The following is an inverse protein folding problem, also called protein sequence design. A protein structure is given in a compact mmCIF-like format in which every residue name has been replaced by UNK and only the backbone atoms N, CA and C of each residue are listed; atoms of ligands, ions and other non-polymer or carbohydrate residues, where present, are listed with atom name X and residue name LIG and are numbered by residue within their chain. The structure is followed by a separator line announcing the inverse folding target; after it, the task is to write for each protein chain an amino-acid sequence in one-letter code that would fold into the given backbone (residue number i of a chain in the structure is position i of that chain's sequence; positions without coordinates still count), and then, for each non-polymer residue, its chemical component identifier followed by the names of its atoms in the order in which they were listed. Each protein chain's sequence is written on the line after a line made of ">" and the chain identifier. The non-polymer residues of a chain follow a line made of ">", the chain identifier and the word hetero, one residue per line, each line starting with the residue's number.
data_IF_884098547051
#
_entry.id   IF_884098547051
#
_cell.length_a   1.000
_cell.length_b   1.000
_cell.length_c   1.000
_cell.angle_alpha   90.00
_cell.angle_beta   90.00
_cell.angle_gamma   90.00
#
_symmetry.space_group_name_H-M   'P 1'
#
loop_
_entity.id
_entity.type
_entity.pdbx_description
1 polymer ?
#
# COMPACT_ATOMS: atom_id res chain seq x y z
N UNK A 1 -22.98 -5.97 5.14
CA UNK A 1 -21.63 -6.69 5.79
C UNK A 1 -20.04 -5.71 5.21
N UNK A 2 -19.54 -4.83 5.59
CA UNK A 2 -18.67 -4.15 4.90
C UNK A 2 -17.01 -4.41 5.34
N UNK A 3 -16.30 -4.12 4.20
CA UNK A 3 -14.85 -4.43 4.59
C UNK A 3 -14.19 -2.87 4.00
N UNK A 4 -13.61 -2.24 4.42
CA UNK A 4 -12.55 -1.10 3.87
C UNK A 4 -11.47 -2.14 3.53
N UNK A 5 -10.95 -1.72 2.13
CA UNK A 5 -9.59 -1.74 1.67
C UNK A 5 -8.71 -0.72 1.82
N UNK A 6 -7.77 -0.58 1.67
CA UNK A 6 -6.58 0.55 1.64
C UNK A 6 -5.96 0.23 1.09
N UNK A 7 -4.77 1.03 0.14
CA UNK A 7 -3.45 0.64 -0.53
C UNK A 7 -2.46 1.01 0.92
N UNK A 8 -1.13 1.19 1.13
CA UNK A 8 -0.65 1.27 2.02
C UNK A 8 0.07 2.70 1.50
N UNK A 9 1.28 2.24 0.95
CA UNK A 9 1.97 3.66 0.12
C UNK A 9 1.39 4.50 -0.70
N UNK A 10 1.83 6.27 -0.62
CA UNK A 10 0.73 7.03 -0.68
C UNK A 10 -0.65 7.27 0.48
N UNK A 11 -1.18 5.98 0.55
CA UNK A 11 -2.17 6.31 1.82
C UNK A 11 -1.78 6.46 3.00
N UNK A 12 -1.24 5.30 3.64
CA UNK A 12 -0.85 5.42 4.75
C UNK A 12 0.66 5.81 5.03
N UNK A 13 1.50 5.56 4.35
CA UNK A 13 2.97 5.48 4.59
C UNK A 13 3.55 5.95 3.37
N UNK A 14 4.80 6.80 3.27
CA UNK A 14 5.50 7.47 2.51
C UNK A 14 5.48 5.99 1.17
N UNK A 15 6.24 5.96 0.17
CA UNK A 15 6.69 5.36 -0.91
C UNK A 15 7.90 5.06 -0.52
N UNK A 16 8.26 3.66 -0.09
CA UNK A 16 8.98 3.22 0.85
C UNK A 16 10.65 2.83 -0.13
N UNK A 17 10.83 2.50 -0.93
CA UNK A 17 11.86 2.96 -2.20
C UNK A 17 12.36 4.26 -2.32
N UNK A 18 11.64 5.35 -2.38
CA UNK A 18 11.59 6.47 -2.84
C UNK A 18 12.46 7.49 -1.58
N UNK A 19 11.58 6.50 -0.06
CA UNK A 19 12.06 7.12 0.89
C UNK A 19 13.82 6.30 1.49
N UNK A 20 13.77 5.31 0.60
CA UNK A 20 15.12 4.33 1.80
C UNK A 20 16.25 4.86 0.58
N UNK A 21 16.19 5.11 -0.71
CA UNK A 21 16.95 5.81 -1.27
C UNK A 21 17.62 7.28 -0.69
N UNK A 22 16.62 7.86 -0.30
CA UNK A 22 17.25 9.45 -0.16
C UNK A 22 17.79 9.13 1.49
N UNK A 23 17.63 8.28 2.18
CA UNK A 23 18.17 8.07 3.03
C UNK A 23 19.72 7.15 3.77
N UNK A 24 19.80 6.30 2.94
CA UNK A 24 21.04 5.68 2.60
C UNK A 24 21.38 6.73 1.54
N UNK A 25 20.90 7.55 0.50
CA UNK A 25 22.02 8.22 -0.29
C UNK A 25 22.04 7.56 -2.12
N UNK A 26 21.16 6.12 -2.35
CA UNK A 26 21.61 5.62 -3.18
C UNK A 26 20.96 5.64 -4.36
N UNK A 27 20.55 6.27 -4.69
CA UNK A 27 20.03 7.47 -6.27
C UNK A 27 19.63 6.34 -6.78
N UNK A 28 20.42 5.21 -7.28
CA UNK A 28 19.80 4.35 -8.56
C UNK A 28 18.13 3.32 -7.76
N UNK A 29 17.85 3.69 -6.31
CA UNK A 29 17.10 2.77 -5.80
C UNK A 29 15.71 4.27 -6.22
N UNK A 30 15.90 5.42 -6.53
CA UNK A 30 14.81 5.99 -6.95
C UNK A 30 13.84 5.47 -7.99
N UNK A 31 14.62 4.76 -8.94
CA UNK A 31 13.66 4.46 -10.18
C UNK A 31 12.43 3.61 -9.87
N UNK A 32 11.37 3.89 -11.12
CA UNK A 32 9.93 3.71 -10.78
C UNK A 32 9.52 3.17 -11.76
N UNK A 33 8.50 2.44 -11.65
CA UNK A 33 7.90 1.62 -12.91
C UNK A 33 7.44 3.13 -14.27
N UNK A 34 7.88 4.54 -14.51
CA UNK A 34 8.13 4.84 -15.09
C UNK A 34 8.94 4.82 -15.93
N UNK A 35 10.52 4.72 -14.78
CA UNK A 35 11.29 4.67 -15.79
C UNK A 35 11.96 2.97 -16.17
N UNK A 36 11.06 2.23 -15.63
CA UNK A 36 11.45 0.38 -15.48
C UNK A 36 10.38 0.21 -15.73
N UNK A 37 9.58 -0.56 -16.93
CA UNK A 37 8.11 -0.49 -17.15
C UNK A 37 7.98 -2.12 -16.36
N UNK A 38 9.07 -2.91 -16.85
CA UNK A 38 9.07 -4.63 -16.34
C UNK A 38 9.30 -4.11 -14.78
N UNK A 39 8.43 -4.39 -13.76
CA UNK A 39 8.69 -4.60 -12.56
C UNK A 39 9.61 -5.86 -12.21
N UNK A 40 9.58 -6.81 -13.06
CA UNK A 40 10.79 -7.90 -12.64
C UNK A 40 12.06 -7.44 -13.07
N UNK A 41 11.96 -6.65 -14.04
CA UNK A 41 13.38 -6.06 -14.27
C UNK A 41 13.97 -4.91 -13.16
N UNK A 42 12.17 -4.16 -12.66
CA UNK A 42 12.96 -3.00 -11.88
C UNK A 42 13.68 -3.66 -10.25
N UNK A 43 12.83 -4.70 -9.89
CA UNK A 43 12.95 -6.07 -8.62
C UNK A 43 14.26 -6.37 -8.72
N UNK A 44 14.60 -7.01 -9.80
CA UNK A 44 16.19 -7.27 -9.62
C UNK A 44 17.22 -6.44 -9.93
N UNK A 45 17.23 -5.35 -10.52
CA UNK A 45 17.72 -4.05 -10.46
C UNK A 45 18.35 -3.81 -8.88
N UNK A 46 16.66 -3.78 -8.20
CA UNK A 46 16.91 -2.82 -6.85
C UNK A 46 17.81 -3.98 -6.05
N UNK A 47 17.35 -5.60 -6.22
CA UNK A 47 18.02 -6.37 -5.42
C UNK A 47 19.45 -6.60 -5.23
N UNK A 48 20.26 -6.49 -6.60
CA UNK A 48 21.65 -6.38 -6.96
C UNK A 48 21.85 -5.09 -6.58
N UNK A 49 21.16 -3.75 -6.74
CA UNK A 49 21.75 -2.26 -5.77
C UNK A 49 22.51 -2.79 -4.11
N UNK A 50 21.06 -3.19 -3.95
CA UNK A 50 20.94 -3.58 -2.13
C UNK A 50 22.24 -4.78 -1.93
N UNK A 51 22.73 -5.83 -2.71
CA UNK A 51 23.90 -6.72 -2.25
C UNK A 51 24.87 -5.93 -2.70
N UNK A 52 25.36 -5.32 -3.71
CA UNK A 52 26.40 -4.15 -3.97
C UNK A 52 26.70 -3.89 -2.93
N UNK A 53 25.80 -2.95 -2.50
CA UNK A 53 26.12 -2.07 -1.22
C UNK A 53 26.04 -2.56 0.53
N UNK A 54 25.56 -4.29 -0.04
CA UNK A 54 26.38 -5.10 1.52
C UNK A 54 24.93 -4.66 2.25
N UNK A 55 23.92 -4.33 2.27
CA UNK A 55 22.34 -3.58 2.69
C UNK A 55 21.21 -5.14 2.92
N UNK A 56 21.79 -5.65 3.97
CA UNK A 56 20.28 -6.74 4.28
C UNK A 56 18.94 -6.14 4.84
N UNK A 57 18.14 -7.13 5.39
CA UNK A 57 16.86 -7.39 5.34
C UNK A 57 16.69 -6.32 6.27
N UNK A 58 17.98 -6.27 7.39
CA UNK A 58 17.43 -5.93 8.87
C UNK A 58 17.82 -4.15 8.69
N UNK A 59 19.33 -3.30 8.05
CA UNK A 59 19.97 -2.63 7.67
C UNK A 59 17.80 -1.75 6.80
N UNK A 60 17.36 -2.31 5.89
CA UNK A 60 16.21 -2.01 5.23
C UNK A 60 15.32 -1.52 6.47
N UNK A 61 14.91 -2.95 7.09
CA UNK A 61 13.81 -2.67 7.95
C UNK A 61 13.87 -1.64 9.61
N UNK A 62 15.28 -1.23 9.57
CA UNK A 62 15.75 0.04 10.50
C UNK A 62 15.15 1.42 9.48
N UNK A 63 15.94 1.32 8.45
CA UNK A 63 15.55 2.52 7.77
C UNK A 63 13.87 2.81 7.66
N UNK A 64 13.30 1.77 7.33
CA UNK A 64 11.96 1.77 6.77
C UNK A 64 10.78 2.20 8.33
N UNK A 65 11.32 1.71 9.27
CA UNK A 65 10.98 2.05 10.67
C UNK A 65 10.94 3.46 11.02
N UNK A 66 11.95 4.36 10.59
CA UNK A 66 12.65 5.76 10.61
C UNK A 66 11.48 6.42 10.14
N UNK A 67 10.70 5.67 8.41
CA UNK A 67 10.17 6.94 7.71
C UNK A 67 8.95 6.88 8.64
N UNK A 68 8.30 5.91 8.98
CA UNK A 68 7.10 6.26 9.74
C UNK A 68 6.11 6.51 8.65
N UNK A 69 4.24 6.11 9.49
CA UNK A 69 3.53 6.77 8.60
C UNK A 69 2.80 8.23 8.74
N UNK A 70 2.11 8.68 7.73
CA UNK A 70 1.88 10.34 7.73
C UNK A 70 0.92 10.34 8.55
N UNK A 71 1.33 11.50 9.15
CA UNK A 71 0.88 12.53 10.58
C UNK A 71 -1.02 12.25 10.28
N UNK A 72 -1.26 11.55 10.88
CA UNK A 72 -2.62 11.19 11.12
C UNK A 72 -3.46 9.80 10.77
N UNK A 73 -2.83 9.33 9.85
CA UNK A 73 -2.36 7.77 9.36
C UNK A 73 -2.96 6.95 10.69
N UNK A 74 -2.55 6.84 12.02
CA UNK A 74 -2.82 5.90 12.67
C UNK A 74 -4.15 6.27 13.17
N UNK A 75 -4.24 7.12 13.39
CA UNK A 75 -5.69 7.39 14.08
C UNK A 75 -6.69 7.19 13.32
N UNK A 76 -6.75 7.71 11.83
CA UNK A 76 -7.59 6.81 10.26
C UNK A 76 -7.33 5.75 10.54
N UNK A 77 -6.73 4.50 10.85
CA UNK A 77 -6.55 3.12 10.80
C UNK A 77 -7.02 2.90 12.01
N UNK A 78 -7.16 3.52 13.02
CA UNK A 78 -8.00 3.22 13.86
C UNK A 78 -9.52 3.43 13.92
N UNK A 79 -10.15 4.47 13.75
CA UNK A 79 -11.07 4.79 13.32
C UNK A 79 -11.75 3.77 12.40
N UNK A 80 -10.83 3.36 11.29
CA UNK A 80 -11.03 2.94 10.44
C UNK A 80 -11.55 1.18 10.94
N UNK A 81 -10.55 0.98 11.92
CA UNK A 81 -11.13 -0.44 12.36
C UNK A 81 -11.75 -0.56 13.67
N UNK A 82 -12.37 0.40 13.99
CA UNK A 82 -13.45 0.62 15.41
C UNK A 82 -14.55 0.33 14.61
N UNK A 83 -15.06 0.47 13.02
CA UNK A 83 -16.35 0.60 12.48
C UNK A 83 -16.77 -0.14 11.50
N UNK A 84 -15.19 -0.35 10.62
CA UNK A 84 -15.39 -1.79 9.78
C UNK A 84 -13.87 -2.43 9.85
N UNK A 85 -14.28 -3.66 9.26
CA UNK A 85 -13.05 -4.67 9.31
C UNK A 85 -12.12 -3.85 8.05
N UNK A 86 -10.72 -4.28 8.31
CA UNK A 86 -9.87 -3.06 7.64
C UNK A 86 -8.70 -4.54 6.88
N UNK A 87 -8.76 -4.62 5.55
CA UNK A 87 -7.67 -5.27 4.83
C UNK A 87 -6.80 -4.41 4.29
N UNK A 88 -5.23 -4.21 4.18
CA UNK A 88 -4.24 -3.14 3.50
C UNK A 88 -4.41 -4.29 2.26
N UNK A 89 -4.15 -3.81 1.25
CA UNK A 89 -4.05 -4.31 -0.07
C UNK A 89 -2.91 -3.33 -0.98
N UNK A 90 -1.49 -4.02 -0.80
CA UNK A 90 -0.44 -3.21 -1.03
C UNK A 90 0.60 -3.98 -2.28
N UNK A 91 1.28 -3.79 -3.01
CA UNK A 91 2.69 -4.47 -3.78
C UNK A 91 3.61 -4.11 -3.13
N UNK A 92 3.77 -3.86 -1.89
CA UNK A 92 4.87 -3.79 -1.22
C UNK A 92 4.95 -5.57 -0.58
N UNK A 93 6.32 -5.60 0.45
CA UNK A 93 6.76 -7.14 0.84
C UNK A 93 6.44 -7.34 2.53
N UNK A 94 6.18 -8.42 3.06
CA UNK A 94 5.52 -8.30 4.10
C UNK A 94 6.70 -8.37 4.61
N UNK A 95 8.53 -8.52 5.04
CA UNK A 95 9.35 -7.82 5.20
C UNK A 95 9.72 -6.66 5.47
N UNK A 96 9.40 -5.95 4.33
CA UNK A 96 9.65 -4.56 4.33
C UNK A 96 8.41 -3.51 5.22
N UNK A 97 7.32 -4.31 5.13
CA UNK A 97 6.15 -3.88 5.44
C UNK A 97 6.30 -3.70 7.34
N UNK A 98 6.43 -4.94 7.57
CA UNK A 98 6.57 -5.30 8.93
C UNK A 98 6.55 -4.40 10.06
N UNK A 99 7.78 -3.06 10.15
CA UNK A 99 7.63 -1.94 10.95
C UNK A 99 6.98 -1.23 10.96
N UNK A 100 6.33 -0.71 9.87
CA UNK A 100 5.14 0.10 9.33
C UNK A 100 3.52 -0.44 10.08
N UNK A 101 3.41 -1.74 9.86
CA UNK A 101 2.45 -2.45 10.21
C UNK A 101 2.44 -2.55 11.83
N UNK A 102 3.64 -2.49 12.27
CA UNK A 102 3.89 -2.48 13.88
C UNK A 102 3.24 -0.85 14.42
N UNK A 103 3.83 -0.08 13.66
CA UNK A 103 3.36 1.19 13.96
C UNK A 103 1.76 1.39 13.90
N UNK A 104 1.20 1.13 12.86
CA UNK A 104 -0.25 0.78 12.32
C UNK A 104 -1.10 -0.22 13.54
N UNK A 105 -0.31 -0.60 14.68
CA UNK A 105 -1.32 -1.62 15.43
C UNK A 105 -1.35 -2.87 14.64
N UNK A 106 -1.19 -2.89 13.87
CA UNK A 106 -0.81 -4.68 13.00
C UNK A 106 -2.04 -4.91 12.40
N UNK A 107 -2.91 -4.36 11.66
CA UNK A 107 -3.67 -3.97 10.56
C UNK A 107 -3.70 -5.49 9.42
N UNK A 108 -4.71 -6.24 9.17
CA UNK A 108 -4.50 -7.27 7.96
C UNK A 108 -3.78 -6.65 6.56
N UNK A 109 -2.41 -7.31 6.38
CA UNK A 109 -1.80 -6.95 5.18
C UNK A 109 -1.86 -7.89 3.95
N UNK A 110 -2.43 -7.81 2.61
CA UNK A 110 -2.65 -8.62 2.07
C UNK A 110 -1.02 -7.95 1.30
N UNK A 111 0.16 -8.75 1.14
CA UNK A 111 1.35 -8.04 0.24
C UNK A 111 2.38 -9.12 -0.74
N UNK A 112 2.84 -8.79 -0.99
CA UNK A 112 4.34 -9.78 -1.80
C UNK A 112 5.16 -10.12 -0.81
N UNK A 113 6.36 -11.10 -1.19
CA UNK A 113 6.93 -11.95 0.01
C UNK A 113 8.43 -12.04 -0.55
N UNK A 114 9.45 -11.30 0.60
CA UNK A 114 10.82 -11.45 0.10
C UNK A 114 11.44 -12.43 0.42
N UNK A 115 12.46 -13.59 0.21
CA UNK A 115 13.31 -14.50 0.42
C UNK A 115 14.62 -14.37 0.67
N UNK A 116 15.17 -14.36 2.35
CA UNK A 116 16.28 -14.17 2.34
C UNK A 116 17.18 -14.99 2.57
N UNK A 117 18.91 -14.87 2.35
CA UNK A 117 19.47 -16.03 2.63
C UNK A 117 20.24 -15.97 4.10
N UNK A 118 20.96 -17.03 4.58
CA UNK A 118 21.36 -17.36 5.56
C UNK A 118 22.06 -15.82 6.63
N UNK A 119 22.51 -15.22 5.76
CA UNK A 119 23.25 -14.08 6.34
C UNK A 119 22.01 -12.84 6.02
N UNK A 120 20.48 -12.89 5.85
CA UNK A 120 20.02 -12.01 6.42
C UNK A 120 19.80 -11.01 4.84
N UNK A 121 20.95 -11.31 3.78
CA UNK A 121 20.68 -10.94 2.21
C UNK A 121 19.19 -11.16 1.23
N UNK A 122 18.20 -10.16 1.03
CA UNK A 122 17.83 -10.54 0.05
C UNK A 122 18.28 -11.35 -1.43
N UNK A 123 17.43 -12.58 -1.14
CA UNK A 123 18.31 -13.73 -2.39
C UNK A 123 17.03 -13.47 -3.10
N UNK A 124 15.59 -13.18 -3.13
CA UNK A 124 14.71 -13.29 -4.04
C UNK A 124 13.69 -12.85 -3.73
N UNK A 125 12.45 -12.57 -4.72
CA UNK A 125 10.94 -12.02 -4.14
C UNK A 125 9.69 -12.73 -4.88
N UNK A 126 8.89 -12.73 -4.49
CA UNK A 126 7.85 -13.63 -4.65
C UNK A 126 6.68 -12.64 -4.76
N UNK A 127 5.94 -12.62 -6.16
CA UNK A 127 5.04 -11.67 -5.95
C UNK A 127 3.40 -13.05 -5.99
N UNK A 128 2.55 -12.30 -5.45
CA UNK A 128 1.71 -13.59 -4.73
C UNK A 128 0.75 -13.82 -5.91
N UNK A 129 0.28 -12.88 -6.40
CA UNK A 129 -0.61 -13.55 -7.50
C UNK A 129 -0.49 -12.40 -8.86
N UNK A 130 -1.26 -11.86 -10.33
CA UNK A 130 -1.54 -10.99 -10.77
C UNK A 130 -2.58 -10.15 -10.15
N UNK A 131 -2.46 -9.34 -10.58
CA UNK A 131 -3.44 -8.31 -10.22
C UNK A 131 -4.28 -8.33 -8.79
N UNK A 132 -3.07 -8.52 -8.15
CA UNK A 132 -3.92 -9.10 -5.96
C UNK A 132 -4.67 -8.08 -5.83
N UNK A 133 -4.64 -7.03 -6.02
CA UNK A 133 -5.63 -6.21 -5.23
C UNK A 133 -7.14 -6.13 -5.66
N UNK A 134 -6.91 -6.48 -6.89
CA UNK A 134 -8.92 -6.50 -7.47
C UNK A 134 -9.03 -8.13 -7.31
N UNK A 135 -7.99 -8.93 -7.24
CA UNK A 135 -8.19 -10.36 -7.35
C UNK A 135 -8.77 -10.63 -5.45
N UNK A 136 -8.23 -9.74 -4.29
CA UNK A 136 -8.60 -9.43 -3.07
C UNK A 136 -10.33 -8.93 -2.92
N UNK A 137 -10.56 -8.08 -3.67
CA UNK A 137 -11.45 -7.65 -3.45
C UNK A 137 -12.62 -8.69 -4.15
N UNK A 138 -12.52 -9.41 -5.53
CA UNK A 138 -13.38 -10.35 -5.85
C UNK A 138 -13.45 -11.52 -4.67
N UNK A 139 -12.40 -11.81 -3.76
CA UNK A 139 -12.56 -13.30 -3.11
C UNK A 139 -13.40 -12.32 -2.09
N UNK A 140 -13.48 -11.45 -1.51
CA UNK A 140 -14.09 -10.58 -0.12
C UNK A 140 -15.75 -10.74 -0.95
N UNK A 141 -15.85 -9.74 -1.92
CA UNK A 141 -16.97 -10.29 -2.91
C UNK A 141 -18.11 -11.58 -2.91
N UNK A 142 -17.03 -13.03 -3.05
CA UNK A 142 -17.46 -14.23 -3.15
C UNK A 142 -17.89 -15.10 -1.84
N UNK A 143 -17.40 -13.60 -0.73
CA UNK A 143 -17.77 -14.31 0.89
C UNK A 143 -18.87 -13.40 0.72
N UNK A 144 -19.33 -12.36 0.21
CA UNK A 144 -20.49 -11.38 0.21
C UNK A 144 -20.46 -10.49 1.64
N UNK A 145 -19.22 -10.00 1.41
CA UNK A 145 -18.60 -8.96 2.08
C UNK A 145 -18.97 -7.45 0.96
N UNK A 146 -19.27 -6.73 0.89
CA UNK A 146 -19.54 -4.99 0.22
C UNK A 146 -17.95 -4.07 0.55
N UNK A 147 -17.47 -3.82 -0.19
CA UNK A 147 -15.79 -3.07 -0.01
C UNK A 147 -16.36 -1.76 -0.34
N UNK A 148 -15.54 -1.35 0.31
CA UNK A 148 -15.49 0.65 0.04
C UNK A 148 -13.44 0.39 -0.15
N UNK A 149 -13.02 0.61 -0.86
CA UNK A 149 -11.93 1.01 -1.70
C UNK A 149 -11.16 2.56 -1.86
N UNK A 150 -10.00 2.58 -1.13
CA UNK A 150 -8.90 4.00 -1.42
C UNK A 150 -7.74 3.75 -1.67
N UNK A 151 -6.87 3.89 -2.84
CA UNK A 151 -5.63 4.20 -3.13
C UNK A 151 -5.19 5.74 -3.80
N UNK A 152 -4.12 6.01 -4.43
CA UNK A 152 -3.85 7.34 -4.71
C UNK A 152 -3.51 7.10 -6.15
N UNK A 153 -2.87 5.92 -6.54
CA UNK A 153 -2.18 5.54 -7.88
C UNK A 153 -2.96 4.55 -9.24
N UNK A 154 -2.09 4.54 -10.45
CA UNK A 154 -2.76 3.68 -11.53
C UNK A 154 -2.83 1.92 -10.77
N UNK A 155 -2.27 1.77 -10.07
CA UNK A 155 -1.84 0.32 -9.41
C UNK A 155 -3.03 -0.10 -9.07
N UNK A 156 -4.04 0.73 -7.91
CA UNK A 156 -5.08 0.63 -7.72
C UNK A 156 -6.27 0.54 -8.17
N UNK A 157 -6.01 1.36 -9.30
CA UNK A 157 -7.17 1.54 -10.42
C UNK A 157 -8.56 0.03 -10.66
N UNK A 158 -7.69 -0.91 -10.92
CA UNK A 158 -8.39 -1.98 -11.12
C UNK A 158 -8.62 -2.84 -9.78
N UNK A 159 -8.55 -2.11 -8.13
CA UNK A 159 -9.12 -2.73 -7.16
C UNK A 159 -10.14 -1.69 -6.39
N UNK A 160 -9.86 -0.12 -7.42
CA UNK A 160 -10.85 0.39 -6.95
C UNK A 160 -12.10 0.61 -7.86
N UNK A 161 -12.47 -0.18 -9.27
CA UNK A 161 -13.29 -0.25 -9.84
C UNK A 161 -13.87 -1.84 -9.55
N UNK A 162 -13.21 -2.61 -8.88
CA UNK A 162 -13.88 -3.73 -8.63
C UNK A 162 -14.44 -3.62 -7.44
N UNK A 163 -14.26 -2.55 -6.27
CA UNK A 163 -15.09 -2.64 -5.21
C UNK A 163 -16.49 -1.79 -5.41
N UNK A 164 -17.20 -1.57 -4.37
CA UNK A 164 -18.56 -1.39 -4.70
C UNK A 164 -18.50 0.40 -4.49
N UNK A 165 -17.19 1.10 -4.20
CA UNK A 165 -17.31 2.15 -4.16
C UNK A 165 -15.47 2.51 -3.79
N UNK A 166 -14.65 3.05 -4.89
CA UNK A 166 -13.80 2.98 -4.81
C UNK A 166 -13.56 4.85 -5.22
N UNK A 167 -12.23 5.29 -3.78
CA UNK A 167 -11.97 6.85 -3.91
C UNK A 167 -10.79 6.67 -4.53
N UNK A 168 -10.28 7.92 -4.96
CA UNK A 168 -8.94 8.43 -5.38
C UNK A 168 -8.42 9.39 -3.83
N UNK A 169 -7.66 8.57 -3.21
CA UNK A 169 -6.58 9.44 -1.74
C UNK A 169 -5.81 10.41 -2.21
N UNK A 170 -5.44 11.30 -1.50
CA UNK A 170 -4.38 12.48 -2.24
C UNK A 170 -3.91 11.73 -3.41
N UNK A 171 -4.24 11.56 -4.49
CA UNK A 171 -3.42 10.91 -5.91
C UNK A 171 -3.25 12.39 -6.21
N UNK A 172 -2.29 12.05 -7.35
CA UNK A 172 -1.43 12.32 -8.59
C UNK A 172 -2.88 13.56 -9.28
N UNK A 173 -2.68 14.52 -10.02
CA UNK A 173 -3.26 15.16 -10.65
C UNK A 173 -3.96 14.93 -11.89
N UNK A 174 -2.99 13.84 -12.26
CA UNK A 174 -2.85 12.96 -13.69
C UNK A 174 -3.43 12.00 -13.36
N UNK A 175 -3.54 11.25 -12.58
CA UNK A 175 -4.50 9.91 -12.31
C UNK A 175 -5.58 10.62 -12.12
N UNK A 176 -5.98 11.90 -11.09
CA UNK A 176 -7.04 12.32 -11.14
C UNK A 176 -7.87 12.79 -12.66
N UNK A 177 -7.20 13.19 -13.37
CA UNK A 177 -7.60 13.70 -14.46
C UNK A 177 -8.16 12.13 -15.35
N UNK A 178 -7.39 10.88 -15.23
CA UNK A 178 -7.59 9.75 -16.27
C UNK A 178 -8.75 9.20 -15.76
N UNK A 179 -8.77 9.18 -14.18
CA UNK A 179 -10.11 8.18 -13.83
C UNK A 179 -11.13 9.10 -13.04
N UNK A 180 -11.29 9.79 -13.93
CA UNK A 180 -12.48 10.88 -13.09
C UNK A 180 -13.90 10.09 -12.52
N UNK A 181 -14.43 9.14 -12.82
CA UNK A 181 -14.95 8.35 -12.11
C UNK A 181 -14.57 7.42 -10.42
N UNK A 182 -13.49 7.73 -9.83
CA UNK A 182 -13.48 7.72 -9.14
C UNK A 182 -13.42 9.68 -8.37
N UNK A 183 -14.07 9.73 -7.05
CA UNK A 183 -13.96 10.69 -6.72
C UNK A 183 -12.86 10.60 -5.81
N UNK A 184 -11.93 11.77 -6.07
CA UNK A 184 -11.15 12.50 -5.60
C UNK A 184 -11.00 12.95 -4.05
N UNK A 185 -10.10 12.59 -2.90
CA UNK A 185 -10.57 13.35 -1.35
C UNK A 185 -9.02 13.51 -1.04
N UNK A 186 -9.72 14.35 -0.40
CA UNK A 186 -8.31 15.30 0.33
C UNK A 186 -7.81 14.78 1.94
N UNK A 187 -7.12 13.85 2.34
CA UNK A 187 -6.78 13.99 3.96
C UNK A 187 -8.13 13.12 4.39
N UNK A 188 -7.71 13.03 5.70
CA UNK A 188 -8.22 11.57 6.14
C UNK A 188 -9.44 12.07 7.07
N UNK A 189 -9.81 13.24 7.32
CA UNK A 189 -11.07 13.88 7.61
C UNK A 189 -12.30 13.59 6.33
N UNK A 190 -11.77 14.09 5.29
CA UNK A 190 -12.51 13.78 4.08
C UNK A 190 -13.16 12.50 3.38
N UNK A 191 -11.79 11.69 3.73
CA UNK A 191 -11.84 10.19 3.47
C UNK A 191 -12.67 9.35 4.68
N UNK A 192 -12.97 10.07 6.04
CA UNK A 192 -13.54 9.12 6.86
C UNK A 192 -15.16 9.72 6.25
N UNK A 193 -15.25 10.80 5.92
CA UNK A 193 -16.51 11.62 5.66
C UNK A 193 -17.49 9.98 4.06
N UNK A 194 -16.29 10.02 3.22
CA UNK A 194 -16.40 9.60 2.12
C UNK A 194 -16.88 8.09 2.63
N UNK A 195 -16.30 7.00 3.67
CA UNK A 195 -16.36 5.84 3.80
C UNK A 195 -17.80 5.67 4.38
N UNK A 196 -18.03 7.21 5.28
CA UNK A 196 -19.51 6.72 6.26
C UNK A 196 -20.40 6.79 4.97
N UNK A 197 -20.15 8.13 4.04
CA UNK A 197 -21.29 8.40 3.21
C UNK A 197 -21.61 7.06 2.20
N UNK A 198 -20.84 6.54 1.53
CA UNK A 198 -20.60 5.06 0.56
C UNK A 198 -21.22 4.03 1.77
N UNK A 199 -21.20 3.86 3.24
CA UNK A 199 -21.54 2.89 4.16
C UNK A 199 -22.86 2.73 3.69
N UNK A 200 -23.67 1.66 3.83
CA UNK A 200 -25.24 0.92 4.05
C UNK A 200 -25.87 0.95 5.50
N UNK A 201 -24.99 1.52 6.54
CA UNK A 201 -24.97 1.45 7.68
C UNK A 201 -24.77 2.94 8.41
N UNK A 202 -25.33 2.81 9.30
CA UNK A 202 -25.36 4.53 10.32
C UNK A 202 -23.75 4.24 11.33
N UNK A 203 -23.05 5.31 10.50
CA UNK A 203 -21.77 5.25 11.06
C UNK A 203 -21.61 6.78 12.15
N UNK A 204 -21.28 6.79 12.76
CA UNK A 204 -20.91 7.96 14.04
C UNK A 204 -20.22 9.02 13.40
N UNK A 205 -20.30 10.04 13.36
CA UNK A 205 -19.11 11.11 13.04
C UNK A 205 -17.84 11.12 14.03
#
# INVERSE_FOLDING_TARGET
>A
MEIVCLDLEGVLVPEIWINFAKKTGIKALEATTRDIPDYDVLMTQRLNILKEHGLGLNDIQDVIADMGPFPGAKEFVKWVSTHFQLIILSDTFYEFAHPLMKQLDWPTIFCHKLETDENGMIAAYKLRQPDQKRQAVKALHGLNFRVIAAGDSYNDTTMLGEADHGFLFDAPENVIAEFPQFPSIQGYEALKEAIRNASVRDIPA
#
